data_IF_943772336413
#
_entry.id   IF_943772336413
#
_cell.length_a   1.000
_cell.length_b   1.000
_cell.length_c   1.000
_cell.angle_alpha   90.00
_cell.angle_beta   90.00
_cell.angle_gamma   90.00
#
_symmetry.space_group_name_H-M   'P 1'
#
loop_
_entity.id
_entity.type
_entity.pdbx_description
1 polymer ?
#
# COMPACT_ATOMS: atom_id res chain seq x y z
N UNK A 1 -10.07 -20.05 -5.42
CA UNK A 1 -9.33 -19.58 -4.66
C UNK A 1 -7.87 -19.39 -5.26
N UNK A 2 -6.74 -18.07 -5.07
CA UNK A 2 -5.72 -18.16 -5.08
C UNK A 2 -5.02 -18.29 -3.49
N UNK A 3 -4.01 -19.00 -3.34
CA UNK A 3 -3.06 -19.44 -2.05
C UNK A 3 -1.66 -18.03 -2.12
N UNK A 4 -1.36 -17.89 -1.81
CA UNK A 4 0.24 -17.10 -0.95
C UNK A 4 1.25 -17.91 -1.86
N UNK A 5 1.20 -19.17 -1.93
CA UNK A 5 2.34 -19.85 -3.12
C UNK A 5 1.85 -19.62 -4.99
N UNK A 6 1.04 -19.64 -4.81
CA UNK A 6 0.55 -19.42 -6.64
C UNK A 6 0.76 -17.54 -6.93
N UNK A 7 0.08 -16.68 -5.70
CA UNK A 7 0.10 -15.55 -6.47
C UNK A 7 2.04 -14.88 -6.18
N UNK A 8 2.83 -15.22 -5.09
CA UNK A 8 4.28 -15.37 -5.47
C UNK A 8 4.79 -15.72 -6.60
N UNK A 9 4.29 -17.10 -7.25
CA UNK A 9 4.70 -17.43 -8.46
C UNK A 9 4.29 -16.62 -9.73
N UNK A 10 3.23 -15.94 -9.53
CA UNK A 10 2.38 -15.30 -11.19
C UNK A 10 3.40 -14.17 -10.54
N UNK A 11 3.86 -13.16 -9.49
CA UNK A 11 4.78 -12.26 -9.54
C UNK A 11 5.70 -12.48 -10.00
N UNK A 12 6.88 -13.43 -9.73
CA UNK A 12 7.86 -13.78 -9.83
C UNK A 12 7.92 -14.18 -12.04
N UNK A 13 7.08 -15.20 -12.45
CA UNK A 13 7.10 -15.01 -13.48
C UNK A 13 6.05 -13.56 -14.21
N UNK A 14 6.20 -12.49 -13.65
CA UNK A 14 5.96 -11.48 -14.14
C UNK A 14 6.98 -10.29 -14.41
N UNK A 15 8.40 -10.53 -13.95
CA UNK A 15 9.42 -10.21 -13.45
C UNK A 15 10.20 -9.77 -12.15
N UNK A 16 8.88 -10.08 -11.02
CA UNK A 16 9.37 -9.38 -9.61
C UNK A 16 10.69 -10.34 -9.05
N UNK A 17 11.39 -9.98 -8.64
CA UNK A 17 12.89 -10.31 -8.44
C UNK A 17 13.36 -9.94 -6.55
N UNK A 18 14.09 -11.02 -6.15
CA UNK A 18 14.98 -10.74 -4.91
C UNK A 18 15.23 -9.46 -4.84
N UNK A 19 15.06 -8.91 -3.60
CA UNK A 19 15.90 -7.73 -3.36
C UNK A 19 15.17 -6.35 -4.03
N UNK A 20 14.05 -6.62 -5.03
CA UNK A 20 13.04 -5.21 -5.69
C UNK A 20 13.04 -4.22 -4.73
N UNK A 21 12.73 -3.20 -4.70
CA UNK A 21 11.63 -1.89 -4.37
C UNK A 21 10.33 -1.85 -5.30
N UNK A 22 9.32 -2.67 -4.79
CA UNK A 22 8.34 -2.72 -5.14
C UNK A 22 6.95 -1.66 -4.88
N UNK A 23 6.71 -0.90 -5.75
CA UNK A 23 5.29 0.26 -5.59
C UNK A 23 3.92 -0.48 -6.06
N UNK A 24 3.35 -1.25 -5.29
CA UNK A 24 1.68 -1.23 -5.59
C UNK A 24 0.70 -0.53 -5.64
N UNK A 25 0.03 -0.75 -7.03
CA UNK A 25 -1.31 -0.41 -6.52
C UNK A 25 -2.01 -2.24 -6.62
N UNK A 26 -3.24 -2.28 -6.26
CA UNK A 26 -3.97 -3.43 -5.81
C UNK A 26 -5.59 -3.13 -5.94
N UNK A 27 -6.07 -3.95 -6.65
CA UNK A 27 -7.78 -4.24 -6.90
C UNK A 27 -7.83 -5.80 -6.04
N UNK A 28 -7.88 -5.68 -5.11
CA UNK A 28 -8.57 -7.15 -4.52
C UNK A 28 -9.38 -7.72 -5.13
N UNK A 29 -10.35 -6.64 -5.59
CA UNK A 29 -11.71 -7.70 -6.58
C UNK A 29 -11.16 -8.26 -7.91
N UNK A 30 -10.46 -7.60 -8.53
CA UNK A 30 -9.60 -7.97 -9.69
C UNK A 30 -8.67 -8.81 -9.37
N UNK A 31 -8.08 -9.49 -8.17
CA UNK A 31 -6.92 -10.64 -8.03
C UNK A 31 -8.19 -11.91 -7.51
N UNK A 32 -9.35 -11.45 -7.55
CA UNK A 32 -10.40 -12.57 -6.81
C UNK A 32 -10.50 -13.06 -5.63
N UNK A 33 -11.12 -14.26 -5.41
CA UNK A 33 -10.78 -14.96 -3.82
C UNK A 33 -9.44 -15.40 -3.58
N UNK A 34 -9.05 -15.06 -2.36
CA UNK A 34 -7.43 -15.46 -1.94
C UNK A 34 -7.71 -16.03 -0.75
N UNK A 35 -7.10 -16.92 -0.21
CA UNK A 35 -7.15 -18.00 1.19
C UNK A 35 -6.16 -16.71 1.69
N UNK A 36 -7.26 -16.30 2.98
CA UNK A 36 -6.60 -15.86 3.94
C UNK A 36 -6.89 -14.12 3.84
N UNK A 37 -7.41 -13.90 2.08
CA UNK A 37 -7.29 -12.42 1.95
C UNK A 37 -6.42 -11.53 1.31
N UNK A 38 -6.96 -10.37 1.61
CA UNK A 38 -5.54 -9.29 2.03
C UNK A 38 -4.57 -9.45 2.73
N UNK A 39 -4.40 -9.93 3.62
CA UNK A 39 -3.03 -10.71 4.13
C UNK A 39 -1.96 -11.51 3.44
N UNK A 40 -2.99 -12.33 3.16
CA UNK A 40 -2.20 -13.31 1.79
C UNK A 40 -1.47 -12.63 1.07
N UNK A 41 -2.03 -11.47 0.34
CA UNK A 41 -1.15 -10.95 -1.14
C UNK A 41 -0.01 -10.01 -0.21
N UNK A 42 -0.41 -9.73 1.19
CA UNK A 42 1.02 -8.63 1.17
C UNK A 42 1.92 -9.82 1.85
N UNK A 43 1.85 -10.74 1.84
CA UNK A 43 2.53 -11.86 2.09
C UNK A 43 3.11 -12.64 1.07
N UNK A 44 2.31 -12.81 0.04
CA UNK A 44 2.82 -13.35 -1.23
C UNK A 44 4.15 -12.27 -1.84
N UNK A 45 3.44 -10.71 -1.88
CA UNK A 45 4.52 -9.54 -2.62
C UNK A 45 5.85 -9.62 -1.42
N UNK A 46 5.95 -9.70 -0.17
CA UNK A 46 7.07 -10.13 0.60
C UNK A 46 7.37 -11.20 0.08
N UNK A 47 7.03 -12.05 -0.22
CA UNK A 47 7.61 -13.66 -0.53
C UNK A 47 8.43 -13.36 -1.87
N UNK A 48 7.91 -12.09 -3.11
CA UNK A 48 8.48 -12.42 -4.26
C UNK A 48 9.49 -11.21 -4.06
N UNK A 49 9.71 -10.56 -3.54
CA UNK A 49 10.82 -9.24 -3.29
C UNK A 49 11.92 -9.98 -2.07
N UNK A 50 11.05 -10.57 -1.42
CA UNK A 50 12.32 -11.62 -0.17
C UNK A 50 12.50 -11.07 0.60
N UNK A 51 13.66 -11.29 1.45
CA UNK A 51 14.43 -10.58 2.60
C UNK A 51 15.12 -9.10 2.66
N UNK A 52 15.38 -9.04 1.57
CA UNK A 52 15.88 -8.13 1.40
C UNK A 52 15.39 -6.94 -0.19
N UNK A 53 14.22 -7.30 -0.11
CA UNK A 53 13.38 -6.53 -0.80
C UNK A 53 12.55 -5.51 -0.01
N UNK A 54 11.29 -4.36 -0.70
CA UNK A 54 11.23 -3.72 0.02
C UNK A 54 9.45 -3.49 -0.59
N UNK A 55 8.46 -3.76 -0.12
CA UNK A 55 7.32 -3.45 -0.60
C UNK A 55 6.58 -2.07 -0.66
N UNK A 56 5.75 -1.12 -1.30
CA UNK A 56 5.80 -0.13 -1.05
C UNK A 56 4.35 0.32 -1.31
N UNK A 57 3.38 1.06 -0.59
CA UNK A 57 1.90 1.39 -1.01
C UNK A 57 1.45 2.64 -0.48
N UNK A 58 0.57 3.51 -1.95
CA UNK A 58 0.44 4.72 -1.92
C UNK A 58 -0.82 4.65 -0.55
N UNK A 59 -0.43 4.76 0.87
CA UNK A 59 -1.90 4.86 1.28
C UNK A 59 -2.72 6.01 1.53
N UNK A 60 -1.97 7.19 2.06
CA UNK A 60 -2.99 8.79 1.79
C UNK A 60 -3.51 8.37 3.73
N UNK A 61 -4.24 9.37 3.79
CA UNK A 61 -5.11 9.52 5.02
C UNK A 61 -6.35 9.71 4.83
N UNK A 62 -7.34 8.76 5.36
CA UNK A 62 -8.84 8.25 5.29
C UNK A 62 -9.05 9.91 5.58
N UNK A 63 -9.01 10.65 6.23
CA UNK A 63 -9.50 11.99 6.93
C UNK A 63 -8.48 13.32 6.69
N UNK A 64 -7.60 13.50 5.57
CA UNK A 64 -7.28 14.31 4.65
C UNK A 64 -7.44 15.44 4.55
N UNK A 65 -8.02 16.35 5.00
CA UNK A 65 -8.32 17.76 4.79
C UNK A 65 -8.37 18.67 3.90
N UNK A 66 -7.64 17.61 2.80
CA UNK A 66 -7.28 17.95 1.43
C UNK A 66 -7.81 18.90 0.46
N UNK A 67 -9.73 18.41 0.27
CA UNK A 67 -10.32 19.15 0.06
C UNK A 67 -11.08 20.88 0.75
N UNK A 68 -11.12 20.56 1.75
CA UNK A 68 -11.06 21.48 2.33
C UNK A 68 -9.83 22.83 2.79
N UNK A 69 -8.96 22.25 2.31
CA UNK A 69 -8.15 23.46 2.52
C UNK A 69 -7.03 23.77 0.92
N UNK A 70 -8.24 22.98 -0.20
CA UNK A 70 -7.65 23.23 -1.59
C UNK A 70 -7.66 24.14 -2.14
N UNK A 71 -6.87 25.17 -2.81
CA UNK A 71 -6.90 26.11 -3.69
C UNK A 71 -7.22 27.73 -2.29
N UNK A 72 -6.42 27.76 -1.50
CA UNK A 72 -5.84 28.35 -0.81
C UNK A 72 -7.49 28.92 0.30
N UNK A 73 -8.50 27.74 0.10
CA UNK A 73 -9.41 27.44 1.00
C UNK A 73 -8.73 27.40 2.32
N UNK A 74 -9.34 27.80 3.91
CA UNK A 74 -8.94 27.64 4.97
C UNK A 74 -10.06 26.82 5.95
N UNK A 75 -9.19 26.07 6.52
CA UNK A 75 -10.57 25.70 7.57
C UNK A 75 -11.02 26.71 8.62
N UNK A 76 -11.98 26.87 8.90
CA UNK A 76 -12.59 27.73 9.99
C UNK A 76 -12.09 27.33 11.46
N UNK A 77 -12.39 28.23 12.28
CA UNK A 77 -11.39 28.11 13.66
C UNK A 77 -12.20 26.73 14.43
N UNK A 78 -13.66 26.63 14.12
CA UNK A 78 -14.04 25.24 14.56
C UNK A 78 -13.56 24.06 14.55
N UNK A 79 -13.37 23.36 12.98
CA UNK A 79 -12.83 22.34 12.20
C UNK A 79 -11.16 22.20 11.99
N UNK A 80 -10.24 23.54 12.38
CA UNK A 80 -9.16 23.72 12.68
C UNK A 80 -8.89 23.39 14.22
N UNK A 81 -9.73 23.39 15.45
CA UNK A 81 -9.25 22.68 16.42
C UNK A 81 -9.63 21.62 16.72
N UNK A 82 -11.18 20.89 16.00
CA UNK A 82 -11.82 19.93 16.54
C UNK A 82 -11.10 18.79 14.96
N UNK A 83 -10.22 18.76 14.10
CA UNK A 83 -9.89 17.78 13.33
C UNK A 83 -8.91 17.34 13.76
N UNK A 84 -8.81 15.89 14.17
CA UNK A 84 -7.61 14.97 14.63
C UNK A 84 -6.39 15.26 14.11
N UNK A 85 -5.11 14.96 14.46
CA UNK A 85 -3.93 15.41 13.86
C UNK A 85 -3.98 13.92 13.52
N UNK A 86 -3.09 14.10 12.35
CA UNK A 86 -2.26 12.70 12.40
C UNK A 86 -1.26 12.00 12.60
N UNK A 87 -1.88 10.93 12.77
CA UNK A 87 -1.14 9.78 14.21
C UNK A 87 -0.73 8.62 12.78
N UNK A 88 0.50 8.44 12.39
CA UNK A 88 1.03 6.87 11.68
C UNK A 88 0.34 5.75 11.82
N UNK A 89 0.54 5.85 13.43
CA UNK A 89 0.42 4.24 14.05
C UNK A 89 -1.49 3.66 14.14
N UNK A 90 -1.79 5.05 14.39
CA UNK A 90 -3.70 4.83 13.80
C UNK A 90 -5.04 5.35 12.73
N UNK A 91 -4.05 6.29 12.11
CA UNK A 91 -4.13 6.76 10.80
C UNK A 91 -5.18 5.86 9.90
N UNK A 92 -6.50 6.11 9.68
CA UNK A 92 -6.76 4.84 8.25
C UNK A 92 -6.05 5.68 7.02
N UNK A 93 -5.96 4.33 6.46
CA UNK A 93 -5.72 4.78 4.72
C UNK A 93 -6.78 4.99 3.30
N UNK A 94 -6.66 5.89 3.12
CA UNK A 94 -7.78 6.26 1.67
C UNK A 94 -8.21 5.27 0.93
N UNK A 95 -9.72 4.97 0.92
CA UNK A 95 -10.00 3.67 0.11
C UNK A 95 -10.03 4.03 -0.90
N UNK A 96 -10.13 5.22 -1.61
CA UNK A 96 -9.91 5.53 -3.25
C UNK A 96 -8.53 4.59 -3.86
N UNK A 97 -7.74 4.35 -2.93
CA UNK A 97 -6.51 3.62 -3.31
C UNK A 97 -6.30 2.36 -3.12
N UNK A 98 -7.41 1.47 -2.79
CA UNK A 98 -7.41 0.24 -2.08
C UNK A 98 -7.10 -0.25 -1.10
N UNK A 99 -7.99 -1.26 -0.56
CA UNK A 99 -8.08 -1.81 0.49
C UNK A 99 -6.95 -2.49 1.20
N UNK A 100 -6.00 -2.73 0.05
CA UNK A 100 -4.21 -3.35 0.11
C UNK A 100 -3.58 -2.22 0.78
N UNK A 101 -3.52 -1.33 0.96
CA UNK A 101 -2.86 -0.14 1.93
C UNK A 101 -3.11 -0.24 3.30
N UNK A 102 -4.26 -0.75 3.92
CA UNK A 102 -4.35 -0.77 5.45
C UNK A 102 -3.93 -1.74 5.53
N UNK A 103 -3.25 -3.12 4.86
CA UNK A 103 -2.87 -4.58 5.36
C UNK A 103 -1.27 -4.15 5.06
N UNK A 104 -0.79 -3.19 4.18
CA UNK A 104 0.43 -2.73 4.40
C UNK A 104 1.26 -1.71 5.14
N UNK A 105 0.47 -1.33 5.79
CA UNK A 105 0.60 -0.29 6.96
C UNK A 105 0.91 -1.38 8.16
N UNK A 106 -0.23 -2.30 8.56
CA UNK A 106 0.00 -2.81 9.32
C UNK A 106 0.76 -3.94 9.54
N UNK A 107 1.47 -4.36 8.79
CA UNK A 107 2.23 -5.31 8.36
C UNK A 107 3.37 -4.81 8.78
N UNK A 108 3.73 -5.76 10.22
CA UNK A 108 5.45 -5.45 10.75
C UNK A 108 6.58 -4.92 9.66
N UNK A 109 7.26 -4.24 10.05
CA UNK A 109 8.35 -3.58 9.64
C UNK A 109 8.96 -4.63 9.62
N UNK A 110 10.02 -5.02 8.47
CA UNK A 110 11.09 -5.93 8.41
C UNK A 110 12.63 -4.83 8.21
N UNK A 111 12.90 -4.76 9.29
CA UNK A 111 14.32 -4.16 9.57
C UNK A 111 14.06 -2.51 8.65
N UNK A 112 13.72 -1.44 9.85
CA UNK A 112 13.43 -0.18 9.39
C UNK A 112 14.30 0.76 9.01
N UNK A 113 14.83 0.61 7.40
CA UNK A 113 15.65 1.48 6.86
C UNK A 113 14.20 2.65 6.42
N UNK A 114 14.17 3.58 7.15
CA UNK A 114 13.32 4.59 6.19
C UNK A 114 14.06 5.17 5.29
N UNK A 115 13.61 4.22 3.73
CA UNK A 115 14.23 4.40 2.70
C UNK A 115 14.47 5.74 1.94
N UNK A 116 15.60 6.51 1.45
CA UNK A 116 15.33 7.89 1.11
C UNK A 116 14.84 7.26 -0.52
N UNK A 117 13.94 8.35 -0.89
CA UNK A 117 13.11 8.40 -2.38
C UNK A 117 13.80 8.09 -3.65
N UNK A 118 15.05 7.33 -4.19
CA UNK A 118 16.29 7.59 -5.08
C UNK A 118 16.55 6.17 -5.22
N UNK A 119 15.62 5.11 -5.68
CA UNK A 119 15.90 4.12 -6.92
C UNK A 119 14.46 3.49 -7.38
N UNK A 120 13.64 3.65 -8.39
CA UNK A 120 12.46 3.40 -8.63
C UNK A 120 12.83 2.35 -9.68
N UNK A 121 12.79 1.13 -9.15
CA UNK A 121 12.66 0.37 -10.30
C UNK A 121 11.32 -0.16 -10.90
N UNK A 122 11.14 -0.58 -11.91
CA UNK A 122 9.90 -0.66 -12.82
C UNK A 122 9.35 -1.86 -12.50
N UNK A 123 7.84 -1.82 -12.22
CA UNK A 123 6.93 -2.67 -12.72
C UNK A 123 5.20 -2.23 -11.91
N UNK A 124 4.52 -1.57 -13.61
CA UNK A 124 3.43 -0.90 -13.57
C UNK A 124 3.38 -1.55 -14.62
N UNK A 125 1.86 -2.82 -14.20
CA UNK A 125 1.05 -3.41 -15.35
C UNK A 125 -0.05 -4.10 -14.80
N UNK A 126 -1.22 -3.43 -14.96
CA UNK A 126 -2.16 -4.29 -14.79
C UNK A 126 -2.91 -4.25 -13.58
N UNK A 127 -4.14 -3.67 -12.85
CA UNK A 127 -5.77 -4.23 -14.14
C UNK A 127 -6.19 -3.39 -13.65
N UNK A 128 -6.49 -2.27 -14.75
CA UNK A 128 -7.33 -1.70 -15.53
C UNK A 128 -8.56 -2.73 -16.69
N UNK A 129 -8.94 -3.53 -16.32
CA UNK A 129 -10.01 -3.30 -17.66
C UNK A 129 -11.26 -2.22 -17.00
#
# INVERSE_FOLDING_TARGET
>A
MHTRKAITEALQKLGVQTGDLLMVHASLKAIGPVEGGAETVVAALRSAVGPTGTVMGYASWDRSPYEETLNGARLDDEARRTWLPFDPATAGTYRGFGLLNQFLVQAPARGAARTPMHRWSRLVRWLKR
#
